data_IF_228855146057
#
_entry.id   IF_228855146057
#
_cell.length_a   1.000
_cell.length_b   1.000
_cell.length_c   1.000
_cell.angle_alpha   90.00
_cell.angle_beta   90.00
_cell.angle_gamma   90.00
#
_symmetry.space_group_name_H-M   'P 1'
#
loop_
_entity.id
_entity.type
_entity.pdbx_description
1 polymer ?
#
# COMPACT_ATOMS: atom_id res chain seq x y z
N UNK A 1 -28.03 52.00 6.49
CA UNK A 1 -26.81 53.04 7.30
C UNK A 1 -25.76 52.40 7.84
N UNK A 2 -25.78 51.99 8.44
CA UNK A 2 -25.15 51.21 9.79
C UNK A 2 -24.14 50.58 9.14
N UNK A 3 -24.34 49.52 8.26
CA UNK A 3 -23.14 48.27 7.44
C UNK A 3 -22.01 49.16 6.66
N UNK A 4 -22.16 50.07 6.18
CA UNK A 4 -21.54 51.40 5.88
C UNK A 4 -20.39 51.91 7.01
N UNK A 5 -20.98 52.07 7.89
CA UNK A 5 -20.49 52.57 9.74
C UNK A 5 -19.38 51.83 9.59
N UNK A 6 -19.55 50.67 10.12
CA UNK A 6 -18.97 49.39 10.38
C UNK A 6 -17.67 48.78 9.55
N UNK A 7 -17.95 49.23 8.35
CA UNK A 7 -16.74 49.03 7.18
C UNK A 7 -15.72 50.15 7.48
N UNK A 8 -16.67 51.83 7.46
CA UNK A 8 -15.19 52.62 7.69
C UNK A 8 -14.35 52.38 9.41
N UNK A 9 -15.49 51.96 10.38
CA UNK A 9 -14.43 51.77 12.01
C UNK A 9 -14.01 50.81 11.31
N UNK A 10 -13.98 49.81 11.21
CA UNK A 10 -12.85 48.28 11.09
C UNK A 10 -11.21 49.00 10.20
N UNK A 11 -11.94 49.70 9.04
CA UNK A 11 -10.32 50.09 8.01
C UNK A 11 -9.96 51.05 8.81
N UNK A 12 -10.80 51.84 9.75
CA UNK A 12 -9.71 52.71 10.82
C UNK A 12 -8.94 52.02 11.73
N UNK A 13 -9.46 50.69 12.84
CA UNK A 13 -8.56 50.03 13.24
C UNK A 13 -7.51 49.46 12.06
N UNK A 14 -7.70 48.64 11.89
CA UNK A 14 -6.27 48.03 10.82
C UNK A 14 -5.27 48.97 10.58
N UNK A 15 -5.84 50.22 9.84
CA UNK A 15 -4.61 51.68 9.63
C UNK A 15 -3.82 51.72 10.82
N UNK A 16 -4.63 51.69 12.35
CA UNK A 16 -4.11 51.73 13.22
C UNK A 16 -2.99 50.78 13.77
N UNK A 17 -3.52 49.71 13.24
CA UNK A 17 -3.20 48.09 14.01
C UNK A 17 -1.45 48.38 12.90
N UNK A 18 -1.37 48.56 11.50
CA UNK A 18 -0.77 48.49 10.57
C UNK A 18 0.38 49.83 10.74
N UNK A 19 0.14 50.58 11.42
CA UNK A 19 0.96 51.39 11.80
C UNK A 19 1.81 51.45 13.41
N UNK A 20 1.18 50.60 14.16
CA UNK A 20 1.78 50.10 15.45
C UNK A 20 2.42 48.79 15.24
N UNK A 21 2.68 48.26 13.99
CA UNK A 21 3.57 47.54 14.04
C UNK A 21 4.31 48.17 13.01
N UNK A 22 4.44 49.08 12.40
CA UNK A 22 5.69 49.80 11.44
C UNK A 22 6.34 50.40 12.86
N UNK A 23 5.60 50.99 13.93
CA UNK A 23 6.49 51.27 14.74
C UNK A 23 7.05 50.60 15.76
N UNK A 24 7.07 48.64 15.52
CA UNK A 24 7.47 47.99 16.21
C UNK A 24 8.55 47.26 15.65
N UNK A 25 8.65 47.43 14.96
CA UNK A 25 9.74 46.89 14.00
C UNK A 25 9.90 45.00 14.22
N UNK A 26 11.48 45.62 14.95
CA UNK A 26 11.82 44.36 15.67
C UNK A 26 10.96 43.23 16.20
N UNK A 27 10.16 43.50 17.48
CA UNK A 27 9.10 42.57 18.06
C UNK A 27 7.81 41.64 17.08
N UNK A 28 7.38 42.98 16.15
CA UNK A 28 6.41 42.25 15.11
C UNK A 28 7.09 41.24 14.18
N UNK A 29 8.34 41.48 13.80
CA UNK A 29 9.19 40.76 12.89
C UNK A 29 9.63 39.52 13.36
N UNK A 30 10.29 39.12 14.90
CA UNK A 30 10.16 38.37 15.47
C UNK A 30 9.22 37.51 15.94
N UNK A 31 8.30 37.84 16.32
CA UNK A 31 6.65 37.60 16.28
C UNK A 31 6.15 36.83 15.10
N UNK A 32 6.62 37.18 13.95
CA UNK A 32 5.53 36.77 12.50
C UNK A 32 7.09 35.65 12.16
N UNK A 33 8.28 35.92 12.57
CA UNK A 33 9.20 34.97 12.15
C UNK A 33 8.51 33.48 12.84
N UNK A 34 8.70 33.55 13.94
CA UNK A 34 8.04 32.26 14.84
C UNK A 34 6.88 31.28 14.78
N UNK A 35 6.36 32.03 13.86
CA UNK A 35 5.00 31.63 13.36
C UNK A 35 5.36 30.78 11.78
N UNK A 36 5.76 31.96 11.55
CA UNK A 36 6.59 30.90 9.86
C UNK A 36 7.41 30.00 10.11
N UNK A 37 8.41 30.13 10.92
CA UNK A 37 8.93 28.37 11.09
C UNK A 37 8.41 27.57 11.72
N UNK A 38 7.50 27.97 12.94
CA UNK A 38 6.27 26.83 13.60
C UNK A 38 5.74 26.46 12.51
N UNK A 39 4.77 27.14 11.42
CA UNK A 39 3.91 26.60 10.61
C UNK A 39 4.64 25.47 9.83
N UNK A 40 5.53 26.55 8.92
CA UNK A 40 6.36 26.02 8.17
C UNK A 40 7.14 24.05 9.06
N UNK A 41 7.64 24.22 10.06
CA UNK A 41 8.17 22.83 10.20
C UNK A 41 7.25 21.51 10.58
N UNK A 42 5.91 21.98 10.81
CA UNK A 42 5.02 21.37 11.05
C UNK A 42 4.14 20.86 9.85
N UNK A 43 4.02 21.97 9.02
CA UNK A 43 4.06 21.37 7.36
C UNK A 43 4.83 20.04 6.62
N UNK A 44 5.69 20.94 7.07
CA UNK A 44 6.84 19.79 6.41
C UNK A 44 7.16 18.60 6.54
N UNK A 45 7.06 18.51 8.18
CA UNK A 45 6.75 17.01 9.04
C UNK A 45 5.76 16.25 8.71
N UNK A 46 4.53 16.82 8.47
CA UNK A 46 3.62 15.93 7.93
C UNK A 46 3.65 15.73 6.43
N UNK A 47 3.98 16.82 5.48
CA UNK A 47 4.43 16.22 3.82
C UNK A 47 6.02 15.23 4.05
N UNK A 48 6.42 15.37 4.88
CA UNK A 48 7.44 14.31 4.56
C UNK A 48 6.86 12.53 5.04
N UNK A 49 6.34 12.59 5.98
CA UNK A 49 5.45 11.77 7.15
C UNK A 49 4.50 10.86 5.94
N UNK A 50 3.50 11.73 5.35
CA UNK A 50 2.49 11.08 4.36
C UNK A 50 3.40 10.47 3.25
N UNK A 51 4.53 11.31 2.59
CA UNK A 51 4.91 10.56 1.42
C UNK A 51 5.72 9.07 1.79
N UNK A 52 6.67 9.19 2.82
CA UNK A 52 7.62 7.96 3.45
C UNK A 52 6.44 7.03 3.86
N UNK A 53 5.54 7.39 4.10
CA UNK A 53 4.54 6.18 4.35
C UNK A 53 4.13 5.47 3.10
N UNK A 54 3.49 6.83 2.26
CA UNK A 54 2.85 6.17 0.69
C UNK A 54 4.24 5.22 0.39
N UNK A 55 5.22 5.75 0.46
CA UNK A 55 6.61 5.18 -0.39
C UNK A 55 6.90 3.76 0.20
N UNK A 56 6.89 3.62 1.41
CA UNK A 56 6.62 2.08 1.94
C UNK A 56 5.74 1.25 1.74
N UNK A 57 4.43 1.68 1.37
CA UNK A 57 3.18 1.15 0.95
C UNK A 57 3.83 0.27 -0.49
N UNK A 58 3.89 1.31 -1.62
CA UNK A 58 4.22 0.83 -2.75
C UNK A 58 5.06 -0.09 -2.70
N UNK A 59 6.36 0.18 -1.83
CA UNK A 59 7.62 -0.69 -1.91
C UNK A 59 7.24 -2.25 -1.79
N UNK A 60 6.07 -2.33 -0.05
CA UNK A 60 5.43 -3.32 0.20
C UNK A 60 4.91 -3.71 -1.27
N UNK A 61 3.70 -3.15 -1.87
CA UNK A 61 3.17 -3.41 -2.87
C UNK A 61 3.82 -4.58 -3.85
N UNK A 62 4.76 -3.71 -4.26
CA UNK A 62 5.98 -4.57 -5.45
C UNK A 62 6.31 -6.03 -4.97
N UNK A 63 6.57 -6.20 -3.89
CA UNK A 63 7.12 -7.65 -3.12
C UNK A 63 6.15 -8.65 -3.20
N UNK A 64 4.86 -8.18 -3.39
CA UNK A 64 4.10 -8.76 -4.28
C UNK A 64 2.64 -10.04 -2.98
N UNK A 65 2.64 -8.80 -2.09
CA UNK A 65 1.53 -9.36 -0.75
C UNK A 65 0.00 -10.04 -1.67
N UNK A 66 -0.07 -9.14 -2.56
CA UNK A 66 -1.47 -10.10 -3.54
C UNK A 66 -0.76 -11.42 -4.53
N UNK A 67 0.11 -12.34 -4.35
CA UNK A 67 0.46 -13.50 -4.87
C UNK A 67 -0.38 -14.71 -4.36
N UNK A 68 -0.93 -15.46 -5.07
CA UNK A 68 -1.12 -17.14 -4.32
C UNK A 68 -0.58 -18.08 -5.55
N UNK A 69 0.21 -18.60 -4.12
CA UNK A 69 1.18 -20.25 -5.30
C UNK A 69 0.20 -21.17 -5.02
N UNK A 70 -0.05 -21.62 -6.35
CA UNK A 70 -1.28 -23.13 -6.53
C UNK A 70 0.17 -23.81 -6.38
N UNK A 71 0.21 -24.90 -6.31
CA UNK A 71 1.67 -25.84 -6.45
C UNK A 71 0.72 -27.49 -6.46
N UNK A 72 0.82 -28.55 -7.65
CA UNK A 72 0.47 -29.63 -7.42
C UNK A 72 1.09 -30.16 -6.18
N UNK A 73 0.33 -31.28 -5.39
CA UNK A 73 1.07 -31.74 -4.35
C UNK A 73 1.45 -32.99 -5.37
N UNK A 74 2.53 -33.11 -5.18
CA UNK A 74 2.90 -34.67 -5.17
C UNK A 74 2.99 -35.73 -4.76
N UNK A 75 1.44 -36.20 -4.59
CA UNK A 75 1.61 -38.02 -3.84
C UNK A 75 2.66 -38.72 -4.77
N UNK A 76 3.85 -38.31 -4.65
CA UNK A 76 4.22 -39.59 -5.02
C UNK A 76 4.15 -40.72 -4.62
N UNK A 77 3.42 -41.43 -5.43
CA UNK A 77 3.51 -43.37 -5.72
C UNK A 77 5.18 -44.05 -4.38
N UNK A 78 5.78 -43.26 -4.25
CA UNK A 78 7.03 -44.02 -3.24
C UNK A 78 6.69 -44.17 -1.96
N UNK A 79 5.90 -43.89 -1.16
CA UNK A 79 5.64 -44.93 -0.07
C UNK A 79 4.39 -45.86 0.28
N UNK A 80 5.34 -47.16 0.35
CA UNK A 80 4.24 -47.92 0.74
C UNK A 80 4.21 -47.92 2.32
N UNK A 81 3.69 -46.86 2.94
CA UNK A 81 3.36 -46.80 4.15
C UNK A 81 2.34 -46.90 4.52
N UNK A 82 2.35 -48.73 5.08
CA UNK A 82 1.17 -49.49 5.88
C UNK A 82 1.14 -48.07 7.02
N UNK A 83 -0.16 -47.76 7.03
CA UNK A 83 -1.15 -47.37 8.12
C UNK A 83 -2.33 -46.85 8.16
N UNK A 84 -3.13 -47.42 7.19
CA UNK A 84 -4.59 -47.17 8.05
C UNK A 84 -5.67 -48.47 7.68
N UNK A 85 -5.79 -48.90 8.98
CA UNK A 85 -6.84 -49.78 9.08
C UNK A 85 -7.89 -48.95 9.40
N UNK A 86 -8.60 -48.92 7.85
CA UNK A 86 -9.92 -48.29 8.03
C UNK A 86 -10.98 -48.65 6.72
N UNK A 87 -11.57 -49.50 6.72
CA UNK A 87 -12.71 -50.35 5.75
C UNK A 87 -13.06 -48.84 4.60
N UNK A 88 -13.16 -48.75 3.33
CA UNK A 88 -13.98 -47.63 2.69
C UNK A 88 -13.60 -47.69 1.79
N UNK A 89 -14.09 -48.61 0.84
CA UNK A 89 -12.97 -47.76 -0.89
C UNK A 89 -13.55 -46.39 -1.20
N UNK A 90 -12.35 -45.78 -1.52
CA UNK A 90 -12.36 -44.83 -2.71
C UNK A 90 -10.61 -45.12 -3.08
N UNK A 91 -11.26 -45.55 -4.78
CA UNK A 91 -9.74 -45.88 -5.30
C UNK A 91 -9.31 -44.39 -5.46
N UNK A 92 -8.05 -44.34 -5.33
CA UNK A 92 -7.31 -43.06 -4.95
C UNK A 92 -7.00 -42.34 -6.60
N UNK A 93 -8.35 -41.81 -6.74
CA UNK A 93 -7.94 -40.84 -8.45
C UNK A 93 -6.48 -40.65 -8.38
N UNK A 94 -6.24 -40.91 -9.27
CA UNK A 94 -5.03 -39.93 -10.17
C UNK A 94 -5.34 -38.39 -10.34
N UNK A 95 -5.03 -37.99 -9.45
CA UNK A 95 -5.13 -35.99 -10.02
C UNK A 95 -4.02 -35.98 -11.28
N UNK A 96 -4.70 -35.55 -12.44
CA UNK A 96 -3.68 -35.55 -13.28
C UNK A 96 -3.04 -33.77 -12.97
N UNK A 97 -2.51 -33.38 -12.12
CA UNK A 97 -1.53 -32.26 -11.80
C UNK A 97 -2.49 -31.14 -11.74
N UNK A 98 -1.97 -29.61 -12.27
CA UNK A 98 -2.19 -28.69 -12.60
C UNK A 98 -2.24 -28.66 -13.91
N UNK A 99 -3.76 -28.16 -14.70
CA UNK A 99 -3.24 -28.19 -16.13
C UNK A 99 -3.57 -26.60 -16.39
N UNK A 100 -3.22 -26.18 -17.28
CA UNK A 100 -3.40 -25.29 -18.02
C UNK A 100 -4.63 -24.76 -18.41
N UNK A 101 -5.96 -25.55 -18.44
CA UNK A 101 -7.10 -25.35 -18.40
C UNK A 101 -7.68 -24.63 -16.86
N UNK A 102 -6.75 -25.28 -15.90
CA UNK A 102 -7.17 -24.78 -14.25
C UNK A 102 -7.07 -23.23 -13.95
N UNK A 103 -5.73 -23.02 -15.15
CA UNK A 103 -5.48 -21.55 -14.85
C UNK A 103 -6.26 -20.59 -15.19
N UNK A 104 -7.21 -20.92 -16.84
CA UNK A 104 -7.48 -20.78 -17.70
C UNK A 104 -9.66 -20.74 -16.86
N UNK A 105 -9.22 -21.41 -15.72
CA UNK A 105 -11.13 -21.59 -15.34
C UNK A 105 -10.85 -20.36 -13.78
N UNK A 106 -9.57 -20.46 -13.45
CA UNK A 106 -9.32 -19.73 -12.24
C UNK A 106 -9.45 -17.93 -12.71
N UNK A 107 -9.12 -17.81 -13.85
CA UNK A 107 -9.21 -16.39 -14.38
C UNK A 107 -10.93 -15.98 -14.69
N UNK A 108 -11.73 -16.87 -15.31
CA UNK A 108 -13.26 -16.84 -15.62
C UNK A 108 -13.80 -17.00 -14.55
N UNK A 109 -13.59 -17.90 -13.40
CA UNK A 109 -14.68 -18.00 -12.48
C UNK A 109 -14.38 -16.86 -11.27
N UNK A 110 -13.21 -16.51 -10.84
CA UNK A 110 -12.85 -15.26 -10.11
C UNK A 110 -12.87 -14.10 -10.14
N UNK A 111 -13.57 -13.09 -10.23
CA UNK A 111 -13.57 -11.85 -10.63
C UNK A 111 -12.26 -10.78 -9.83
N UNK A 112 -11.91 -11.06 -8.81
CA UNK A 112 -11.37 -10.55 -7.71
C UNK A 112 -9.71 -11.15 -8.07
N UNK A 113 -9.25 -11.89 -9.17
CA UNK A 113 -8.13 -12.41 -9.52
C UNK A 113 -7.54 -11.51 -11.03
N UNK A 114 -6.58 -10.20 -10.97
CA UNK A 114 -6.28 -9.81 -12.19
C UNK A 114 -5.60 -10.24 -13.42
N UNK A 115 -4.50 -10.89 -12.77
CA UNK A 115 -3.69 -12.24 -13.40
C UNK A 115 -3.03 -13.10 -12.92
N UNK A 116 -3.08 -14.05 -14.13
CA UNK A 116 -2.73 -15.39 -13.84
C UNK A 116 -1.51 -16.10 -14.54
N UNK A 117 -0.25 -16.66 -13.78
CA UNK A 117 0.69 -17.18 -14.60
C UNK A 117 1.20 -18.65 -14.43
N UNK A 118 1.01 -19.71 -15.44
CA UNK A 118 1.23 -20.68 -15.25
C UNK A 118 3.12 -20.78 -15.28
N UNK A 119 3.38 -21.47 -14.29
CA UNK A 119 4.81 -21.97 -14.16
C UNK A 119 5.76 -23.22 -14.28
N UNK A 120 6.01 -23.60 -15.41
CA UNK A 120 6.49 -25.08 -15.40
C UNK A 120 8.03 -25.43 -14.90
N UNK A 121 8.51 -25.73 -14.13
CA UNK A 121 9.96 -26.53 -13.27
C UNK A 121 10.00 -27.59 -13.95
N UNK A 122 11.62 -27.63 -14.46
CA UNK A 122 11.83 -28.72 -15.36
C UNK A 122 13.36 -28.72 -14.66
N UNK A 123 13.81 -30.00 -13.72
CA UNK A 123 14.72 -30.20 -13.25
C UNK A 123 15.91 -31.04 -13.91
N UNK A 124 16.44 -30.54 -14.51
CA UNK A 124 17.79 -31.39 -15.79
C UNK A 124 18.69 -31.41 -15.03
N UNK A 125 19.16 -33.00 -14.49
CA UNK A 125 20.84 -33.17 -14.13
C UNK A 125 21.43 -33.81 -15.50
N UNK A 126 22.63 -32.75 -16.04
CA UNK A 126 23.47 -33.17 -16.60
C UNK A 126 24.17 -34.38 -16.22
N UNK A 127 24.32 -35.21 -16.93
CA UNK A 127 25.15 -36.34 -16.20
C UNK A 127 26.31 -36.03 -17.38
N UNK A 128 28.01 -34.89 -16.38
CA UNK A 128 28.64 -34.98 -17.37
C UNK A 128 29.52 -36.20 -17.11
N UNK A 129 29.58 -37.22 -18.27
CA UNK A 129 30.63 -38.29 -17.84
C UNK A 129 31.85 -37.73 -18.33
#
# INVERSE_FOLDING_TARGET
MDFIHLFTRYFHNVIIAVEAIMANKMKSLLTALGIMFGVAAVISMLAIGTGAQQEVLEQIKLVGVNNIIVSPTETSLSSPDVSSSGVGGSVRRYSPGLTLQDAEAINDAIPTVGKVSPVISLNYHAVLE
#
